data_IF_061815021221
#
_entry.id   IF_061815021221
#
_cell.length_a   1.000
_cell.length_b   1.000
_cell.length_c   1.000
_cell.angle_alpha   90.00
_cell.angle_beta   90.00
_cell.angle_gamma   90.00
#
_symmetry.space_group_name_H-M   'P 1'
#
loop_
_entity.id
_entity.type
_entity.pdbx_description
1 polymer ?
#
# COMPACT_ATOMS: atom_id res chain seq x y z
N UNK A 1 -13.53 8.25 4.02
CA UNK A 1 -12.89 8.36 5.13
C UNK A 1 -11.15 8.66 4.86
N UNK A 2 -10.91 10.35 4.79
CA UNK A 2 -9.32 10.48 4.48
C UNK A 2 -8.34 9.58 5.04
N UNK A 3 -7.58 8.94 4.59
CA UNK A 3 -6.71 8.19 5.30
C UNK A 3 -5.15 8.47 4.66
N UNK A 4 -4.40 8.63 5.77
CA UNK A 4 -2.66 9.20 5.59
C UNK A 4 -2.24 7.61 5.72
N UNK A 5 -1.25 7.68 4.04
CA UNK A 5 -0.52 6.27 4.03
C UNK A 5 0.98 7.01 3.76
N UNK A 6 1.66 6.67 4.48
CA UNK A 6 3.16 7.02 3.68
C UNK A 6 3.78 6.78 2.87
N UNK A 7 4.15 7.13 1.96
CA UNK A 7 4.36 6.76 0.45
C UNK A 7 6.24 6.69 0.72
N UNK A 8 6.84 5.88 0.81
CA UNK A 8 8.65 5.63 0.67
C UNK A 8 8.99 6.20 -0.33
N UNK A 9 8.20 5.88 -1.47
CA UNK A 9 8.85 5.84 -3.09
C UNK A 9 9.03 7.87 -2.99
N UNK A 10 7.99 8.18 -2.74
CA UNK A 10 7.58 9.74 -2.56
C UNK A 10 8.15 10.65 -1.76
N UNK A 11 8.80 10.13 -0.64
CA UNK A 11 8.93 10.49 0.76
C UNK A 11 8.26 11.09 1.60
N UNK A 12 6.96 11.23 0.88
CA UNK A 12 5.90 11.91 1.32
C UNK A 12 4.32 11.29 2.04
N UNK A 13 3.92 11.94 2.71
CA UNK A 13 2.72 11.02 3.41
C UNK A 13 1.35 11.56 1.89
N UNK A 14 1.04 10.63 1.34
CA UNK A 14 -0.83 10.41 0.64
C UNK A 14 -1.53 10.48 1.26
N UNK A 15 -2.71 11.20 0.70
CA UNK A 15 -4.36 11.07 1.68
C UNK A 15 -5.06 10.68 0.21
N UNK A 16 -5.80 9.45 0.34
CA UNK A 16 -6.43 8.47 0.30
C UNK A 16 -7.76 8.02 0.42
N UNK A 17 -8.69 8.45 -0.33
CA UNK A 17 -10.31 8.42 0.57
C UNK A 17 -10.32 7.13 0.05
N UNK A 18 -10.71 5.73 1.46
CA UNK A 18 -11.20 4.98 1.23
C UNK A 18 -12.52 4.29 0.26
N UNK A 19 -13.33 5.67 0.50
CA UNK A 19 -14.30 5.21 -0.05
C UNK A 19 -14.32 5.21 -1.86
N UNK A 20 -13.50 5.73 -2.28
CA UNK A 20 -13.08 6.26 -3.34
C UNK A 20 -12.52 4.83 -3.77
N UNK A 21 -11.50 3.61 -3.06
CA UNK A 21 -10.97 2.30 -3.00
C UNK A 21 -12.32 1.63 -4.10
N UNK A 22 -11.80 0.93 -5.07
CA UNK A 22 -12.53 -0.41 -5.09
C UNK A 22 -11.27 -1.48 -5.54
N UNK A 23 -10.21 -1.45 -5.48
CA UNK A 23 -9.42 -2.55 -5.29
C UNK A 23 -8.09 -2.14 -4.42
N UNK A 24 -7.74 -3.21 -3.50
CA UNK A 24 -6.07 -3.10 -3.01
C UNK A 24 -5.42 -4.49 -3.36
N UNK A 25 -4.22 -4.26 -4.49
CA UNK A 25 -2.85 -5.42 -4.86
C UNK A 25 -2.28 -5.09 -4.38
N UNK A 26 -1.63 -6.26 -3.24
CA UNK A 26 0.25 -5.89 -2.71
C UNK A 26 0.74 -6.91 -3.26
N UNK A 27 1.64 -6.47 -3.51
CA UNK A 27 2.78 -7.16 -4.28
C UNK A 27 3.76 -7.18 -3.73
N UNK A 28 4.60 -8.17 -2.71
CA UNK A 28 5.33 -8.35 -2.06
C UNK A 28 6.94 -7.67 -2.85
N UNK A 29 7.50 -6.82 -2.47
CA UNK A 29 8.60 -6.08 -3.48
C UNK A 29 9.61 -7.61 -3.49
N UNK A 30 9.89 -7.77 -4.44
CA UNK A 30 10.91 -8.38 -4.56
C UNK A 30 12.58 -7.31 -4.27
N UNK A 31 12.15 -6.72 -3.08
CA UNK A 31 13.59 -6.10 -2.63
C UNK A 31 14.72 -7.02 -2.19
N UNK A 32 14.97 -7.78 -3.05
CA UNK A 32 15.86 -8.75 -2.35
C UNK A 32 16.96 -9.58 -3.53
N UNK A 33 16.22 -9.03 -5.08
CA UNK A 33 17.98 -9.08 -5.92
C UNK A 33 18.68 -8.87 -5.93
N UNK A 34 19.48 -9.27 -5.08
CA UNK A 34 20.78 -8.75 -4.40
C UNK A 34 21.63 -9.19 -3.06
N UNK A 35 21.28 -10.75 -3.15
CA UNK A 35 22.58 -11.79 -2.96
C UNK A 35 22.67 -11.27 -1.23
N UNK A 36 22.00 -10.73 -0.44
CA UNK A 36 22.22 -10.73 1.21
C UNK A 36 21.40 -10.67 1.76
N UNK A 37 20.47 -12.30 2.24
CA UNK A 37 20.17 -12.19 3.70
C UNK A 37 19.40 -11.55 4.86
N UNK A 38 19.62 -10.67 4.71
CA UNK A 38 19.27 -9.56 5.85
C UNK A 38 17.60 -8.26 5.77
N UNK A 39 16.50 -8.83 5.92
CA UNK A 39 15.86 -8.30 5.85
C UNK A 39 14.57 -9.06 5.04
N UNK A 40 13.36 -9.82 5.38
CA UNK A 40 12.14 -9.77 4.78
C UNK A 40 12.18 -8.11 4.24
N UNK A 41 11.72 -7.47 3.21
CA UNK A 41 12.24 -6.16 2.79
C UNK A 41 10.79 -5.79 3.82
N UNK A 42 11.44 -4.70 4.51
CA UNK A 42 10.31 -3.63 5.91
C UNK A 42 9.24 -3.26 4.76
N UNK A 43 9.11 -3.03 3.48
CA UNK A 43 8.43 -1.97 2.61
C UNK A 43 8.02 -3.19 1.26
N UNK A 44 6.59 -2.89 1.12
CA UNK A 44 5.50 -3.92 -0.09
C UNK A 44 5.26 -2.45 -1.18
N UNK A 45 4.99 -3.01 -2.24
CA UNK A 45 4.41 -2.30 -3.03
C UNK A 45 2.90 -2.68 -2.85
N UNK A 46 1.71 -1.47 -2.96
CA UNK A 46 0.53 -1.26 -3.21
C UNK A 46 0.12 -0.39 -4.07
N UNK A 47 -0.49 -1.32 -4.83
CA UNK A 47 -1.46 -0.73 -6.01
C UNK A 47 -2.83 -0.83 -5.55
N UNK A 48 -3.44 0.24 -5.55
CA UNK A 48 -4.67 0.77 -5.04
C UNK A 48 -5.44 1.17 -6.82
N UNK A 49 -6.28 0.39 -6.51
CA UNK A 49 -7.67 0.55 -8.18
C UNK A 49 -8.49 1.39 -6.66
N UNK A 50 -8.94 2.44 -7.93
CA UNK A 50 -9.58 3.58 -7.48
C UNK A 50 -11.34 3.41 -8.21
N UNK A 51 -12.52 3.54 -7.98
CA UNK A 51 -13.50 3.62 -8.69
C UNK A 51 -13.34 4.55 -10.08
N UNK A 52 -12.79 5.45 -10.07
CA UNK A 52 -12.70 6.29 -10.91
C UNK A 52 -11.89 5.94 -12.07
N UNK A 53 -11.62 4.55 -12.00
CA UNK A 53 -10.92 3.87 -13.05
C UNK A 53 -8.81 4.16 -12.98
N UNK A 54 -8.96 5.05 -12.41
CA UNK A 54 -6.92 4.96 -11.94
C UNK A 54 -6.78 4.47 -10.57
N UNK A 55 -5.20 4.23 -10.80
CA UNK A 55 -4.43 3.27 -10.33
C UNK A 55 -3.31 4.02 -9.58
N UNK A 56 -3.54 4.20 -7.76
CA UNK A 56 -2.68 4.90 -7.06
C UNK A 56 -1.23 3.16 -6.96
N UNK A 57 -0.66 4.11 -7.21
CA UNK A 57 1.13 2.89 -6.97
C UNK A 57 1.79 3.77 -5.51
N UNK A 58 2.14 2.87 -4.42
CA UNK A 58 2.81 3.55 -3.48
C UNK A 58 3.37 1.79 -2.60
N UNK A 59 4.27 2.73 -2.58
CA UNK A 59 5.84 1.89 -1.58
C UNK A 59 5.60 2.20 -0.35
N UNK A 60 5.39 0.93 0.59
CA UNK A 60 4.47 1.58 1.99
C UNK A 60 4.81 0.29 2.70
N UNK A 61 5.09 0.78 4.38
CA UNK A 61 5.96 -0.20 5.12
C UNK A 61 4.64 -1.47 5.79
N UNK A 62 5.13 -2.91 5.77
CA UNK A 62 4.69 -4.00 5.72
C UNK A 62 3.51 -3.80 6.76
N UNK A 63 4.35 -3.28 7.85
CA UNK A 63 3.06 -3.26 9.04
C UNK A 63 2.15 -2.51 8.91
N UNK A 64 2.11 -1.27 8.06
CA UNK A 64 0.96 -0.31 7.76
C UNK A 64 -0.17 -1.26 6.83
N UNK A 65 0.30 -2.46 6.36
CA UNK A 65 -0.87 -3.27 5.48
C UNK A 65 -1.94 -3.48 6.23
N UNK A 66 -1.91 -4.52 7.21
CA UNK A 66 -3.09 -4.67 7.85
C UNK A 66 -3.93 -3.28 8.35
N UNK A 67 -3.91 -2.01 8.43
CA UNK A 67 -4.47 -0.96 8.55
C UNK A 67 -4.88 -1.01 7.40
N UNK A 68 -4.23 -0.59 6.06
CA UNK A 68 -5.23 -0.57 4.50
C UNK A 68 -5.89 -2.08 4.18
N UNK A 69 -5.58 -3.49 4.76
CA UNK A 69 -6.65 -4.20 4.66
C UNK A 69 -7.69 -4.56 5.65
N UNK A 70 -7.51 -4.29 6.72
CA UNK A 70 -8.70 -4.31 7.82
C UNK A 70 -9.60 -3.56 7.44
N UNK A 71 -9.69 -1.89 6.48
CA UNK A 71 -10.66 -1.24 6.00
C UNK A 71 -10.74 -1.64 4.87
N UNK A 72 -10.79 -2.94 4.33
CA UNK A 72 -11.99 -3.74 3.67
C UNK A 72 -12.90 -4.38 4.45
N UNK A 73 -12.75 -5.01 5.51
CA UNK A 73 -13.51 -5.98 6.42
C UNK A 73 -15.19 -4.92 7.15
N UNK A 74 -14.59 -3.39 7.05
CA UNK A 74 -15.67 -2.72 7.69
C UNK A 74 -16.62 -2.41 6.91
N UNK A 75 -16.39 -3.23 5.47
CA UNK A 75 -17.77 -2.60 4.51
C UNK A 75 -18.88 -3.87 4.73
N UNK A 76 -19.19 -4.49 5.75
CA UNK A 76 -20.31 -5.30 5.79
C UNK A 76 -20.64 -5.10 6.97
#
# INVERSE_FOLDING_TARGET
MLTKIYCYQHQQSQYLDLSQVDSIEVSDSEYGRGGYTYGKSEYSNVSVGLKSGHTLHLTIKNSSIPELAGLEQDKS
#
